data_IF_415370110183
#
_entry.id   IF_415370110183
#
_cell.length_a   1.000
_cell.length_b   1.000
_cell.length_c   1.000
_cell.angle_alpha   90.00
_cell.angle_beta   90.00
_cell.angle_gamma   90.00
#
_symmetry.space_group_name_H-M   'P 1'
#
loop_
_entity.id
_entity.type
_entity.pdbx_description
1 polymer ?
#
# COMPACT_ATOMS: atom_id res chain seq x y z
N UNK A 1 -6.21 -61.25 68.41
CA UNK A 1 -6.71 -61.10 67.26
C UNK A 1 -7.77 -61.14 66.68
N UNK A 2 -9.11 -60.58 67.32
CA UNK A 2 -9.14 -58.75 67.79
C UNK A 2 -8.07 -58.00 66.77
N UNK A 3 -8.87 -58.30 65.64
CA UNK A 3 -8.80 -56.80 64.67
C UNK A 3 -9.91 -57.32 63.69
N UNK A 4 -10.90 -57.59 63.79
CA UNK A 4 -11.94 -57.93 62.92
C UNK A 4 -13.55 -57.34 62.88
N UNK A 5 -13.88 -56.32 63.94
CA UNK A 5 -14.35 -55.57 64.34
C UNK A 5 -14.54 -54.15 64.43
N UNK A 6 -13.64 -53.55 63.32
CA UNK A 6 -13.82 -52.27 63.48
C UNK A 6 -13.99 -51.74 61.98
N UNK A 7 -15.11 -50.98 62.27
CA UNK A 7 -15.41 -50.42 60.77
C UNK A 7 -16.66 -51.09 59.79
N UNK A 8 -17.76 -51.25 60.24
CA UNK A 8 -19.21 -51.55 59.94
C UNK A 8 -18.88 -49.75 59.29
N UNK A 9 -18.93 -49.76 58.28
CA UNK A 9 -19.18 -48.59 56.99
C UNK A 9 -20.85 -48.65 56.85
N UNK A 10 -21.40 -47.52 56.64
CA UNK A 10 -22.96 -47.87 56.44
C UNK A 10 -22.75 -47.77 54.88
N UNK A 11 -23.51 -48.49 54.08
CA UNK A 11 -24.12 -48.69 52.86
C UNK A 11 -23.71 -47.32 51.89
N UNK A 12 -23.36 -47.60 50.58
CA UNK A 12 -23.33 -46.60 49.92
C UNK A 12 -24.61 -45.35 49.99
N UNK A 13 -24.93 -44.27 50.63
CA UNK A 13 -25.90 -43.78 50.23
C UNK A 13 -26.28 -43.61 48.90
N UNK A 14 -27.35 -44.16 48.08
CA UNK A 14 -27.86 -43.90 46.75
C UNK A 14 -27.58 -42.39 46.58
N UNK A 15 -26.46 -42.06 45.66
CA UNK A 15 -26.64 -40.93 45.31
C UNK A 15 -27.63 -40.17 44.56
N UNK A 16 -27.81 -39.33 44.89
CA UNK A 16 -29.23 -38.81 44.49
C UNK A 16 -28.84 -38.28 43.07
N UNK A 17 -29.92 -38.55 41.93
CA UNK A 17 -29.11 -38.42 40.81
C UNK A 17 -30.15 -37.09 40.38
N UNK A 18 -28.90 -36.48 39.99
CA UNK A 18 -29.38 -35.12 39.88
C UNK A 18 -30.87 -35.20 38.58
N UNK A 19 -31.95 -34.01 38.75
CA UNK A 19 -32.72 -33.86 37.89
C UNK A 19 -32.17 -34.05 36.97
N UNK A 20 -33.02 -34.42 35.93
CA UNK A 20 -32.73 -34.69 34.27
C UNK A 20 -32.92 -33.43 34.01
N UNK A 21 -31.18 -32.73 33.74
CA UNK A 21 -31.13 -31.47 32.55
C UNK A 21 -31.91 -31.54 32.07
N UNK A 22 -32.98 -30.44 31.65
CA UNK A 22 -34.12 -30.85 30.32
C UNK A 22 -33.24 -30.25 29.17
N UNK A 23 -32.71 -31.00 28.50
CA UNK A 23 -32.00 -30.99 27.41
C UNK A 23 -32.44 -30.18 26.39
N UNK A 24 -32.69 -28.92 25.70
CA UNK A 24 -33.15 -28.46 24.59
C UNK A 24 -32.12 -28.55 23.83
N UNK A 25 -32.67 -29.23 22.09
CA UNK A 25 -31.96 -29.73 21.23
C UNK A 25 -32.09 -28.39 20.00
N UNK A 26 -30.98 -27.78 19.73
CA UNK A 26 -31.72 -26.69 18.79
C UNK A 26 -30.56 -27.01 18.00
N UNK A 27 -31.46 -26.77 16.66
CA UNK A 27 -30.43 -27.75 15.05
C UNK A 27 -30.49 -26.33 14.18
N UNK A 28 -29.11 -25.62 14.05
CA UNK A 28 -29.02 -24.38 13.11
C UNK A 28 -28.47 -25.18 11.84
N UNK A 29 -29.14 -24.64 10.83
CA UNK A 29 -27.83 -24.79 9.29
C UNK A 29 -27.51 -23.68 8.76
N UNK A 30 -26.73 -23.90 8.63
CA UNK A 30 -25.03 -22.71 8.96
C UNK A 30 -24.67 -23.38 7.01
N UNK A 31 -24.61 -22.28 6.07
CA UNK A 31 -24.23 -22.58 4.83
C UNK A 31 -23.10 -22.01 4.70
N UNK A 32 -22.06 -20.73 5.70
CA UNK A 32 -21.14 -20.02 5.36
C UNK A 32 -19.95 -20.92 5.77
N UNK A 33 -18.79 -21.07 4.91
CA UNK A 33 -17.58 -21.77 5.06
C UNK A 33 -16.78 -21.22 5.89
N UNK A 34 -16.85 -20.41 6.28
CA UNK A 34 -15.82 -19.33 7.22
C UNK A 34 -16.29 -19.82 8.80
N UNK A 35 -17.59 -20.42 8.85
CA UNK A 35 -17.93 -20.85 10.39
C UNK A 35 -17.64 -21.75 10.47
N UNK A 36 -16.17 -22.16 11.36
CA UNK A 36 -15.87 -23.61 12.25
C UNK A 36 -16.45 -23.82 13.03
N UNK A 37 -16.87 -24.77 13.79
CA UNK A 37 -16.94 -25.36 14.80
C UNK A 37 -16.66 -24.55 15.91
N UNK A 38 -15.03 -24.27 15.85
CA UNK A 38 -14.29 -23.95 17.20
C UNK A 38 -14.93 -22.63 16.76
N UNK A 39 -14.55 -21.60 16.04
CA UNK A 39 -15.02 -20.38 15.95
C UNK A 39 -16.31 -19.75 16.49
N UNK A 40 -17.14 -20.90 15.98
CA UNK A 40 -18.70 -20.91 16.26
C UNK A 40 -18.75 -20.86 17.97
N UNK A 41 -18.21 -22.03 18.49
CA UNK A 41 -18.01 -22.30 19.92
C UNK A 41 -17.38 -21.19 20.64
N UNK A 42 -16.49 -20.49 20.15
CA UNK A 42 -15.85 -19.09 20.61
C UNK A 42 -16.68 -18.09 20.82
N UNK A 43 -17.34 -18.14 19.81
CA UNK A 43 -18.87 -16.89 19.79
C UNK A 43 -19.85 -17.27 20.41
N UNK A 44 -20.44 -18.45 20.63
CA UNK A 44 -21.25 -18.68 21.53
C UNK A 44 -20.57 -18.18 23.37
N UNK A 45 -19.74 -18.62 23.89
CA UNK A 45 -18.87 -17.95 24.96
C UNK A 45 -18.73 -16.71 25.07
N UNK A 46 -19.19 -16.00 24.38
CA UNK A 46 -19.45 -14.23 24.48
C UNK A 46 -20.58 -13.94 24.87
N UNK A 47 -21.67 -14.95 24.88
CA UNK A 47 -22.80 -15.38 25.87
C UNK A 47 -22.71 -14.90 27.10
N UNK A 48 -21.41 -15.82 28.06
CA UNK A 48 -21.41 -16.00 29.26
C UNK A 48 -19.70 -15.49 29.58
N UNK A 49 -19.16 -14.83 28.81
CA UNK A 49 -17.92 -14.32 29.06
C UNK A 49 -18.04 -12.83 28.33
N UNK A 50 -18.40 -11.84 28.77
CA UNK A 50 -18.09 -10.43 28.39
C UNK A 50 -16.50 -10.10 27.30
N UNK A 51 -15.73 -10.81 27.51
CA UNK A 51 -14.41 -10.65 26.64
C UNK A 51 -14.16 -12.11 26.75
N UNK A 52 -14.73 -12.69 25.48
CA UNK A 52 -14.02 -13.77 24.71
C UNK A 52 -12.89 -13.04 23.73
N UNK A 53 -11.54 -14.07 24.25
CA UNK A 53 -10.23 -13.50 23.67
C UNK A 53 -10.31 -14.41 22.05
N UNK A 54 -9.73 -13.73 21.39
CA UNK A 54 -10.43 -13.98 19.75
C UNK A 54 -8.77 -13.51 19.78
N UNK A 55 -8.19 -14.94 18.67
CA UNK A 55 -6.90 -14.53 18.10
C UNK A 55 -7.03 -13.79 16.82
N UNK A 56 -5.94 -13.61 16.03
CA UNK A 56 -5.71 -13.10 14.86
C UNK A 56 -6.30 -13.70 13.94
N UNK A 57 -6.25 -15.02 14.04
CA UNK A 57 -5.55 -16.59 13.16
C UNK A 57 -7.04 -17.06 12.94
N UNK A 58 -8.18 -16.80 14.50
CA UNK A 58 -9.67 -17.38 14.21
C UNK A 58 -10.17 -16.59 14.09
N UNK A 59 -9.88 -15.39 13.92
CA UNK A 59 -10.79 -13.90 13.84
C UNK A 59 -11.72 -14.02 12.76
N UNK A 60 -11.22 -14.78 11.58
CA UNK A 60 -12.47 -14.82 10.14
C UNK A 60 -13.53 -15.35 10.64
N UNK A 61 -13.33 -16.98 11.25
CA UNK A 61 -14.33 -17.57 11.84
C UNK A 61 -15.27 -16.95 12.96
N UNK A 62 -14.54 -16.65 13.48
CA UNK A 62 -15.41 -15.66 14.98
C UNK A 62 -16.18 -14.90 14.29
N UNK A 63 -15.82 -13.58 13.81
CA UNK A 63 -16.38 -12.84 12.85
C UNK A 63 -17.90 -13.46 12.50
N UNK A 64 -17.65 -14.68 11.26
CA UNK A 64 -18.79 -15.05 10.46
C UNK A 64 -19.73 -15.69 11.40
N UNK A 65 -19.13 -16.26 12.58
CA UNK A 65 -20.01 -16.33 13.46
C UNK A 65 -21.07 -15.58 14.23
N UNK A 66 -20.03 -14.66 14.62
CA UNK A 66 -20.77 -13.35 15.11
C UNK A 66 -22.38 -12.98 14.18
N UNK A 67 -21.72 -12.92 13.14
CA UNK A 67 -22.63 -12.43 12.10
C UNK A 67 -23.89 -13.28 11.86
N UNK A 68 -23.29 -14.59 11.93
CA UNK A 68 -24.74 -15.79 11.65
C UNK A 68 -25.42 -15.84 13.39
N UNK A 69 -25.23 -15.46 14.48
CA UNK A 69 -25.42 -15.43 15.65
C UNK A 69 -26.16 -13.94 16.25
N UNK A 70 -25.90 -13.27 15.32
CA UNK A 70 -26.39 -11.56 15.36
C UNK A 70 -25.61 -10.92 16.87
N UNK A 71 -24.91 -11.51 16.93
CA UNK A 71 -23.51 -10.93 18.03
C UNK A 71 -23.30 -9.90 17.56
N UNK A 72 -23.64 -8.25 17.34
CA UNK A 72 -23.10 -7.39 17.02
C UNK A 72 -21.87 -6.76 17.73
N UNK A 73 -22.09 -6.56 19.04
CA UNK A 73 -20.90 -6.52 20.05
C UNK A 73 -19.11 -7.11 19.62
N UNK A 74 -19.54 -8.68 19.53
CA UNK A 74 -18.25 -9.20 18.96
C UNK A 74 -17.93 -8.73 17.46
N UNK A 75 -19.01 -9.19 16.78
CA UNK A 75 -18.58 -8.63 15.43
C UNK A 75 -17.89 -7.42 15.11
N UNK A 76 -18.38 -6.19 15.86
CA UNK A 76 -17.62 -5.03 15.86
C UNK A 76 -16.16 -5.09 16.18
N UNK A 77 -15.80 -6.37 17.93
CA UNK A 77 -15.22 -6.30 18.24
C UNK A 77 -13.63 -6.85 17.42
N UNK A 78 -14.39 -8.35 16.36
CA UNK A 78 -13.64 -8.53 15.30
C UNK A 78 -13.07 -7.84 14.28
N UNK A 79 -14.15 -7.00 13.83
CA UNK A 79 -13.64 -5.84 12.94
C UNK A 79 -12.33 -4.89 13.00
N UNK A 80 -12.68 -4.55 14.57
CA UNK A 80 -11.56 -3.59 14.85
C UNK A 80 -10.07 -4.89 15.39
N UNK A 81 -10.05 -5.61 15.73
CA UNK A 81 -9.18 -6.33 15.50
C UNK A 81 -8.60 -6.88 14.31
N UNK A 82 -9.20 -6.72 13.57
CA UNK A 82 -8.62 -6.95 11.85
C UNK A 82 -8.28 -5.93 11.37
N UNK A 83 -9.03 -5.07 11.51
CA UNK A 83 -7.56 -3.71 11.24
C UNK A 83 -6.67 -2.70 11.48
N UNK A 84 -6.45 -3.41 12.96
CA UNK A 84 -5.72 -3.49 13.58
C UNK A 84 -4.33 -4.27 13.00
N UNK A 85 -4.40 -5.05 13.07
CA UNK A 85 -3.69 -6.87 12.36
C UNK A 85 -3.09 -6.65 11.02
N UNK A 86 -4.04 -5.67 10.41
CA UNK A 86 -3.60 -5.85 8.69
C UNK A 86 -2.22 -5.40 8.39
N UNK A 87 -2.13 -6.66 7.58
CA UNK A 87 -0.12 -6.95 6.98
C UNK A 87 -0.25 -8.07 5.87
N UNK A 88 0.68 -8.04 5.32
CA UNK A 88 0.56 -8.27 4.02
C UNK A 88 -0.12 -9.93 3.43
N UNK A 89 0.06 -10.77 4.50
CA UNK A 89 -0.27 -12.20 4.35
C UNK A 89 -1.89 -12.32 4.78
N UNK A 90 -2.65 -11.40 5.34
CA UNK A 90 -3.90 -11.52 5.73
C UNK A 90 -5.12 -10.03 5.05
N UNK A 91 -4.21 -9.81 4.07
CA UNK A 91 -5.28 -8.33 3.28
C UNK A 91 -6.20 -8.94 2.05
N UNK A 92 -6.14 -9.81 2.00
CA UNK A 92 -6.81 -10.51 0.63
C UNK A 92 -7.79 -10.57 1.41
N UNK A 93 -7.78 -11.68 2.68
CA UNK A 93 -8.94 -12.34 3.35
C UNK A 93 -9.80 -11.35 3.97
N UNK A 94 -9.07 -10.49 4.78
CA UNK A 94 -9.57 -9.51 5.23
C UNK A 94 -10.59 -8.65 4.61
N UNK A 95 -10.00 -8.00 2.55
CA UNK A 95 -10.90 -7.65 2.24
C UNK A 95 -12.07 -8.24 1.59
N UNK A 96 -11.85 -9.70 1.29
CA UNK A 96 -12.57 -9.84 0.58
C UNK A 96 -14.21 -10.68 1.83
N UNK A 97 -13.59 -10.63 3.07
CA UNK A 97 -14.27 -10.43 4.27
C UNK A 97 -15.00 -9.64 4.40
N UNK A 98 -14.68 -8.42 4.35
CA UNK A 98 -15.22 -7.03 4.66
C UNK A 98 -16.56 -6.71 3.30
N UNK A 99 -15.94 -7.63 1.74
CA UNK A 99 -17.03 -7.49 0.86
C UNK A 99 -18.32 -8.52 0.92
N UNK A 100 -18.08 -9.69 1.81
CA UNK A 100 -18.92 -10.93 1.96
C UNK A 100 -19.93 -10.22 2.79
N UNK A 101 -19.29 -9.54 4.21
CA UNK A 101 -20.50 -9.29 4.98
C UNK A 101 -21.07 -7.41 5.20
N UNK A 102 -20.33 -7.06 4.14
CA UNK A 102 -20.76 -5.67 3.66
C UNK A 102 -19.98 -4.83 4.50
N UNK A 103 -19.29 -5.19 5.38
CA UNK A 103 -18.49 -4.07 6.65
C UNK A 103 -17.54 -3.19 5.38
N UNK A 104 -17.91 -2.08 5.04
CA UNK A 104 -17.46 -0.91 4.76
C UNK A 104 -16.47 -0.37 5.70
N UNK A 105 -15.99 -0.09 6.98
CA UNK A 105 -14.85 0.40 7.58
C UNK A 105 -14.00 -0.71 7.07
N UNK A 106 -13.65 -1.98 7.32
CA UNK A 106 -12.68 -2.86 6.88
C UNK A 106 -12.27 -3.20 5.47
N UNK A 107 -13.37 -2.68 4.58
CA UNK A 107 -13.00 -2.57 3.24
C UNK A 107 -12.04 -1.32 2.94
N UNK A 108 -12.59 0.11 3.64
CA UNK A 108 -12.22 1.37 3.53
C UNK A 108 -10.44 1.07 4.07
N UNK A 109 -9.96 0.25 5.39
CA UNK A 109 -9.15 -0.11 5.92
C UNK A 109 -8.22 -0.93 5.17
N UNK A 110 -8.66 -1.94 4.20
CA UNK A 110 -7.57 -2.77 3.84
C UNK A 110 -7.39 -1.74 2.26
N UNK A 111 -8.15 -0.62 1.56
CA UNK A 111 -7.77 -0.05 1.05
C UNK A 111 -6.30 1.06 1.27
N UNK A 112 -6.60 1.75 1.85
CA UNK A 112 -5.54 2.88 2.61
C UNK A 112 -4.52 2.32 2.87
N UNK A 113 -4.62 0.97 4.17
CA UNK A 113 -3.04 0.78 4.13
C UNK A 113 -2.82 -0.14 2.56
N UNK A 114 -3.00 -0.57 2.26
CA UNK A 114 -2.19 -0.83 0.91
C UNK A 114 -1.90 -0.21 -0.28
N UNK A 115 -2.69 1.56 -0.13
CA UNK A 115 -2.69 2.88 -0.94
C UNK A 115 -0.64 3.50 -0.54
N UNK A 116 -0.73 2.81 0.50
CA UNK A 116 0.98 3.00 1.41
C UNK A 116 1.96 1.93 1.31
N UNK A 117 1.51 0.89 0.98
CA UNK A 117 1.93 -0.23 1.68
C UNK A 117 2.47 -1.39 0.29
N UNK A 118 1.57 -0.59 -0.85
CA UNK A 118 1.78 -1.40 -1.85
C UNK A 118 3.02 -1.69 -2.52
N UNK A 119 4.01 -0.47 -2.47
CA UNK A 119 5.51 -0.47 -2.60
C UNK A 119 6.08 -0.60 -2.00
N UNK A 120 6.25 -0.20 -0.95
CA UNK A 120 7.59 -0.23 0.38
C UNK A 120 7.39 -1.81 1.09
N UNK A 121 6.02 -1.92 1.14
CA UNK A 121 5.95 -3.51 2.03
C UNK A 121 5.51 -4.36 0.77
N UNK A 122 4.43 -4.65 0.00
CA UNK A 122 4.01 -5.35 -0.80
C UNK A 122 5.04 -5.93 -1.61
N UNK A 123 5.87 -4.76 -2.97
CA UNK A 123 6.84 -5.33 -3.39
C UNK A 123 8.14 -5.65 -2.85
N UNK A 124 8.02 -6.39 -1.75
CA UNK A 124 9.59 -7.08 -1.40
C UNK A 124 8.83 -8.18 -1.04
N UNK A 125 7.72 -8.60 -1.39
CA UNK A 125 6.85 -9.62 -0.90
C UNK A 125 6.08 -10.56 -1.58
N UNK A 126 6.06 -11.92 -1.87
CA UNK A 126 5.59 -13.10 -2.48
C UNK A 126 4.25 -12.97 -2.11
N UNK A 127 3.40 -12.32 -0.81
CA UNK A 127 2.43 -11.80 -0.63
C UNK A 127 1.61 -10.98 -1.64
N UNK A 128 2.39 -10.25 -2.53
CA UNK A 128 1.72 -9.92 -3.56
C UNK A 128 1.08 -10.45 -4.80
N UNK A 129 1.53 -11.82 -4.81
CA UNK A 129 0.43 -12.48 -5.52
C UNK A 129 -1.13 -12.62 -5.19
N UNK A 130 -1.15 -12.82 -3.42
CA UNK A 130 -2.70 -12.37 -3.11
C UNK A 130 -3.70 -11.32 -3.47
N UNK A 131 -3.06 -10.45 -3.85
CA UNK A 131 -3.74 -9.26 -4.03
C UNK A 131 -4.56 -9.44 -5.06
N UNK A 132 -6.28 -8.85 -5.05
CA UNK A 132 -7.20 -9.13 -5.90
C UNK A 132 -7.00 -8.16 -6.63
N UNK A 133 -7.11 -8.45 -8.18
CA UNK A 133 -7.17 -7.40 -9.59
C UNK A 133 -8.07 -6.06 -8.79
N UNK A 134 -8.90 -6.41 -8.51
CA UNK A 134 -9.75 -5.36 -8.65
C UNK A 134 -9.58 -4.30 -7.52
N UNK A 135 -9.16 -5.08 -5.88
CA UNK A 135 -8.61 -4.01 -5.11
C UNK A 135 -7.32 -3.34 -5.51
N UNK A 136 -6.55 -4.00 -6.51
CA UNK A 136 -5.07 -3.58 -7.13
C UNK A 136 -5.52 -2.03 -7.85
N UNK A 137 -6.47 -2.47 -8.91
CA UNK A 137 -7.18 -1.07 -9.43
C UNK A 137 -7.20 -0.25 -9.03
N UNK A 138 -8.50 -0.59 -7.61
CA UNK A 138 -9.09 0.56 -7.32
C UNK A 138 -7.81 1.44 -6.44
N UNK A 139 -6.45 0.86 -5.83
CA UNK A 139 -5.92 1.58 -4.77
C UNK A 139 -4.47 2.25 -6.34
N UNK A 140 -4.44 2.02 -7.59
CA UNK A 140 -3.88 2.34 -8.42
C UNK A 140 -4.42 3.99 -9.19
N UNK A 141 -5.70 4.01 -8.91
CA UNK A 141 -6.53 5.34 -8.93
C UNK A 141 -6.81 5.85 -7.90
N UNK A 142 -6.06 5.58 -6.40
CA UNK A 142 -6.11 6.80 -5.67
C UNK A 142 -4.92 7.65 -5.72
N UNK A 143 -5.03 8.74 -5.61
CA UNK A 143 -4.32 10.08 -5.45
C UNK A 143 -3.29 9.80 -4.14
N UNK A 144 -3.78 9.10 -3.14
CA UNK A 144 -3.35 9.20 -2.08
C UNK A 144 -2.02 7.49 -1.85
N UNK A 145 -2.22 7.31 -3.13
CA UNK A 145 -1.19 6.02 -3.03
C UNK A 145 0.38 6.95 -3.19
N UNK A 146 1.26 6.02 -2.21
CA UNK A 146 2.33 6.39 -1.74
C UNK A 146 3.02 5.13 -3.12
N UNK A 147 4.24 6.25 -3.42
CA UNK A 147 5.48 5.43 -4.44
C UNK A 147 6.41 6.34 -4.32
N UNK A 148 7.59 6.07 -4.35
CA UNK A 148 9.07 5.74 -4.22
C UNK A 148 9.18 7.24 -5.17
N UNK A 149 9.04 6.60 -6.82
CA UNK A 149 8.58 6.77 -8.06
C UNK A 149 7.70 6.08 -8.99
N UNK A 150 7.35 6.75 -10.00
CA UNK A 150 6.37 5.25 -11.06
C UNK A 150 7.37 4.81 -11.31
N UNK A 151 8.32 4.62 -11.58
CA UNK A 151 8.79 3.93 -12.04
C UNK A 151 9.33 2.42 -10.67
N UNK A 152 9.46 2.45 -9.97
CA UNK A 152 9.06 1.81 -8.54
C UNK A 152 7.45 0.78 -8.71
N UNK A 153 6.60 1.75 -9.24
CA UNK A 153 5.37 1.45 -9.03
C UNK A 153 5.01 0.59 -10.40
N UNK A 154 6.26 0.52 -11.23
CA UNK A 154 6.26 -0.37 -12.85
C UNK A 154 6.07 -1.58 -12.43
N UNK A 155 7.70 -1.84 -11.28
CA UNK A 155 8.17 -2.40 -11.56
C UNK A 155 7.42 -3.69 -10.07
N UNK A 156 6.96 -2.87 -9.52
CA UNK A 156 5.83 -3.78 -8.55
C UNK A 156 4.65 -4.12 -9.27
N UNK A 157 4.12 -3.72 -10.38
CA UNK A 157 3.20 -4.24 -10.85
C UNK A 157 3.55 -5.39 -11.83
N UNK A 158 4.63 -4.70 -12.85
CA UNK A 158 5.22 -6.19 -13.55
C UNK A 158 5.48 -7.79 -12.59
N UNK A 159 6.10 -7.14 -11.27
CA UNK A 159 6.33 -8.47 -10.54
C UNK A 159 4.86 -8.59 -10.32
N UNK A 160 3.86 -8.03 -9.83
CA UNK A 160 2.73 -8.88 -9.63
C UNK A 160 1.92 -9.44 -10.53
N UNK A 161 1.80 -8.99 -11.72
CA UNK A 161 1.79 -10.11 -13.10
C UNK A 161 2.61 -11.05 -13.55
N UNK A 162 4.24 -10.81 -13.05
CA UNK A 162 4.44 -12.05 -13.25
C UNK A 162 4.24 -13.51 -12.37
N UNK A 163 4.06 -13.07 -10.78
CA UNK A 163 3.36 -13.86 -9.81
C UNK A 163 2.07 -14.22 -9.93
N UNK A 164 1.23 -13.52 -10.64
CA UNK A 164 0.03 -14.13 -11.10
C UNK A 164 -0.11 -15.26 -12.07
N UNK A 165 0.93 -15.31 -13.34
CA UNK A 165 1.46 -16.10 -13.95
C UNK A 165 2.34 -17.38 -13.26
N UNK A 166 3.02 -17.39 -12.74
CA UNK A 166 3.59 -18.11 -12.10
C UNK A 166 3.43 -19.09 -10.53
N UNK A 167 2.19 -19.25 -10.59
CA UNK A 167 1.68 -19.91 -8.85
C UNK A 167 2.47 -20.54 -8.18
N UNK A 168 3.52 -21.20 -8.81
CA UNK A 168 4.47 -22.21 -8.62
C UNK A 168 5.76 -21.92 -7.52
N UNK A 169 5.72 -21.05 -7.85
CA UNK A 169 6.76 -19.84 -7.19
C UNK A 169 6.73 -19.36 -5.78
N UNK A 170 7.56 -19.64 -5.28
CA UNK A 170 7.14 -19.98 -3.53
C UNK A 170 8.40 -18.62 -2.74
N UNK A 171 9.47 -18.00 -3.85
CA UNK A 171 10.60 -17.08 -3.09
C UNK A 171 10.18 -15.76 -4.11
N UNK A 172 10.36 -14.94 -3.43
CA UNK A 172 10.39 -13.10 -4.25
C UNK A 172 11.73 -13.56 -5.73
N UNK A 173 11.11 -13.62 -6.48
CA UNK A 173 12.27 -13.27 -8.06
C UNK A 173 12.93 -11.81 -8.25
N UNK A 174 14.19 -11.98 -8.23
CA UNK A 174 14.81 -11.20 -8.83
C UNK A 174 14.27 -10.22 -9.80
N UNK A 175 14.36 -9.04 -10.33
CA UNK A 175 14.41 -8.08 -10.92
C UNK A 175 13.96 -8.15 -12.30
N UNK A 176 15.50 -8.93 -12.70
CA UNK A 176 15.74 -9.38 -14.21
C UNK A 176 15.49 -10.26 -14.00
N UNK A 177 14.94 -11.60 -13.68
CA UNK A 177 14.18 -12.72 -13.74
C UNK A 177 12.59 -12.39 -14.39
N UNK A 178 12.21 -11.20 -13.34
CA UNK A 178 11.16 -10.72 -14.11
C UNK A 178 11.29 -9.92 -15.32
N UNK A 179 12.20 -9.05 -15.57
CA UNK A 179 12.65 -9.23 -17.57
C UNK A 179 12.52 -9.58 -18.03
N UNK A 180 13.52 -10.90 -17.79
CA UNK A 180 13.74 -11.65 -18.78
C UNK A 180 12.66 -12.59 -19.10
N UNK A 181 11.59 -13.06 -18.20
CA UNK A 181 10.30 -13.45 -18.34
C UNK A 181 9.71 -12.62 -19.86
N UNK A 182 9.65 -11.50 -19.47
CA UNK A 182 8.63 -10.78 -20.22
C UNK A 182 9.65 -10.78 -21.56
N UNK A 183 10.34 -10.39 -21.72
CA UNK A 183 11.46 -10.64 -22.71
C UNK A 183 11.67 -11.77 -23.77
N UNK A 184 11.35 -12.45 -22.99
CA UNK A 184 11.19 -14.53 -23.51
C UNK A 184 10.12 -14.52 -24.66
N UNK A 185 9.12 -13.64 -24.58
CA UNK A 185 7.63 -13.53 -25.42
C UNK A 185 8.01 -12.59 -27.00
N UNK A 186 7.45 -13.39 -27.69
CA UNK A 186 8.15 -13.11 -28.79
C UNK A 186 8.12 -11.69 -29.69
N UNK A 187 8.74 -10.96 -30.30
CA UNK A 187 8.94 -9.30 -30.10
C UNK A 187 7.82 -8.78 -31.43
N UNK A 188 7.47 -9.44 -31.83
CA UNK A 188 5.66 -9.48 -32.93
C UNK A 188 5.10 -8.33 -32.20
N UNK A 189 4.24 -8.60 -30.83
CA UNK A 189 3.38 -8.06 -29.85
C UNK A 189 3.94 -8.18 -28.27
N UNK A 190 3.49 -6.91 -28.06
CA UNK A 190 3.44 -6.68 -26.55
C UNK A 190 2.72 -7.64 -25.85
N UNK A 191 3.26 -7.48 -24.52
CA UNK A 191 2.42 -8.81 -23.83
C UNK A 191 1.20 -8.00 -23.69
N UNK A 192 1.20 -6.72 -23.36
CA UNK A 192 -0.48 -6.20 -23.04
C UNK A 192 -1.17 -6.29 -24.24
N UNK A 193 -0.90 -6.21 -25.70
CA UNK A 193 -1.44 -6.88 -27.04
C UNK A 193 -1.89 -8.18 -26.99
N UNK A 194 -1.44 -9.10 -26.13
CA UNK A 194 -1.94 -10.39 -26.20
C UNK A 194 -3.00 -10.70 -25.21
N UNK A 195 -4.06 -11.92 -25.22
CA UNK A 195 -5.18 -12.00 -24.86
C UNK A 195 -5.07 -12.06 -23.16
N UNK A 196 -3.86 -12.61 -22.70
CA UNK A 196 -3.26 -13.16 -21.38
C UNK A 196 -3.39 -11.34 -20.98
N UNK A 197 -2.63 -10.65 -21.93
CA UNK A 197 -2.65 -9.15 -21.25
C UNK A 197 -3.61 -8.00 -21.83
N UNK A 198 -4.87 -8.36 -22.13
CA UNK A 198 -5.51 -7.51 -22.46
C UNK A 198 -6.51 -7.32 -21.67
N UNK A 199 -6.88 -7.86 -20.63
CA UNK A 199 -7.55 -8.13 -19.18
C UNK A 199 -6.92 -7.04 -18.09
N UNK A 200 -5.73 -6.58 -18.58
CA UNK A 200 -4.35 -6.06 -17.37
C UNK A 200 -4.33 -4.54 -17.87
N UNK A 201 -4.72 -4.36 -19.09
CA UNK A 201 -4.63 -2.64 -19.47
C UNK A 201 -5.21 -1.61 -18.98
N UNK A 202 -6.46 -2.15 -18.26
CA UNK A 202 -6.90 -0.92 -17.11
C UNK A 202 -6.28 -0.68 -16.32
N UNK A 203 -5.28 -1.68 -15.35
CA UNK A 203 -4.11 -1.24 -14.56
C UNK A 203 -3.51 -0.32 -15.06
N UNK A 204 -2.57 -1.05 -15.91
CA UNK A 204 -1.49 -0.13 -16.57
C UNK A 204 -1.68 1.13 -16.89
N UNK A 205 -2.68 1.89 -17.36
CA UNK A 205 -3.50 2.55 -17.60
C UNK A 205 -3.50 3.87 -16.42
N UNK A 206 -3.29 3.42 -15.18
CA UNK A 206 -3.48 4.15 -14.02
C UNK A 206 -2.03 4.64 -14.00
N UNK A 207 -0.86 4.01 -14.49
CA UNK A 207 0.21 4.54 -14.26
C UNK A 207 0.88 6.09 -14.99
N UNK A 208 1.52 6.74 -14.53
CA UNK A 208 1.57 8.02 -15.04
C UNK A 208 3.11 7.89 -15.96
N UNK A 209 3.24 6.83 -16.97
CA UNK A 209 4.43 6.99 -17.52
C UNK A 209 5.26 7.93 -18.17
N UNK A 210 4.55 8.99 -17.98
CA UNK A 210 4.98 10.84 -18.47
C UNK A 210 6.20 10.60 -17.30
N UNK A 211 5.69 10.11 -15.91
CA UNK A 211 6.59 10.96 -14.65
C UNK A 211 8.03 9.90 -14.07
N UNK A 212 8.15 9.16 -15.62
CA UNK A 212 9.37 8.14 -15.75
C UNK A 212 10.58 8.94 -16.28
N UNK A 213 11.50 10.06 -15.48
CA UNK A 213 12.14 10.85 -16.26
C UNK A 213 13.72 10.73 -15.90
N UNK A 214 13.91 9.47 -15.36
CA UNK A 214 15.61 8.83 -15.52
C UNK A 214 16.04 8.55 -16.69
N UNK A 215 16.99 8.78 -16.91
CA UNK A 215 17.38 8.40 -18.50
C UNK A 215 17.54 6.49 -18.70
N UNK A 216 18.05 5.94 -17.28
CA UNK A 216 18.24 4.45 -17.44
C UNK A 216 17.10 3.78 -17.04
N UNK A 217 15.89 4.73 -16.41
CA UNK A 217 14.69 3.70 -16.39
C UNK A 217 14.30 4.09 -17.47
N UNK A 218 14.02 5.07 -18.63
CA UNK A 218 13.73 5.15 -20.03
C UNK A 218 13.63 3.88 -20.40
N UNK A 219 15.82 3.89 -20.70
CA UNK A 219 16.12 2.98 -21.70
C UNK A 219 15.29 1.29 -21.18
N UNK A 220 15.57 1.24 -19.89
CA UNK A 220 14.59 -0.08 -19.34
C UNK A 220 13.12 0.04 -20.12
N UNK A 221 12.12 0.64 -19.78
CA UNK A 221 11.09 0.64 -20.10
C UNK A 221 10.91 0.84 -21.89
N UNK A 222 12.01 1.22 -22.52
CA UNK A 222 12.30 0.94 -24.01
C UNK A 222 12.21 -0.27 -24.45
N UNK A 223 13.36 -1.27 -23.57
CA UNK A 223 13.43 -2.60 -23.70
C UNK A 223 12.61 -3.59 -23.16
N UNK A 224 11.55 -3.17 -22.35
CA UNK A 224 10.58 -4.38 -22.10
C UNK A 224 9.63 -4.70 -23.09
N UNK A 225 9.33 -6.03 -23.28
CA UNK A 225 8.50 -6.75 -23.89
C UNK A 225 7.01 -6.51 -23.41
N UNK A 226 6.59 -5.74 -22.62
CA UNK A 226 5.38 -5.52 -22.07
C UNK A 226 4.07 -4.62 -22.66
N UNK A 227 4.87 -3.10 -23.16
CA UNK A 227 4.01 -2.52 -23.42
C UNK A 227 3.49 -2.25 -24.96
N UNK A 228 2.51 -1.50 -25.50
CA UNK A 228 2.26 -1.48 -26.71
C UNK A 228 3.21 -0.45 -27.05
N UNK A 229 3.57 -0.06 -28.79
CA UNK A 229 4.66 0.40 -28.96
C UNK A 229 4.11 1.98 -29.24
N UNK A 230 2.45 2.05 -29.61
CA UNK A 230 2.06 3.08 -29.41
C UNK A 230 2.06 3.98 -28.05
N UNK A 231 1.95 3.24 -26.66
CA UNK A 231 2.40 3.51 -25.56
C UNK A 231 3.60 4.53 -25.27
N UNK A 232 4.53 3.34 -25.72
CA UNK A 232 6.08 4.12 -25.61
C UNK A 232 6.28 5.08 -26.42
N UNK A 233 6.12 5.60 -27.66
CA UNK A 233 5.74 6.53 -28.63
C UNK A 233 5.31 7.35 -27.57
N UNK A 234 4.07 7.51 -27.35
CA UNK A 234 3.41 8.76 -26.84
C UNK A 234 3.85 9.36 -25.56
N UNK A 235 4.87 8.43 -24.97
CA UNK A 235 5.31 8.66 -23.57
C UNK A 235 7.03 9.29 -24.18
N UNK A 236 7.58 8.94 -24.83
CA UNK A 236 8.71 9.63 -25.76
C UNK A 236 8.40 11.00 -26.41
N UNK A 237 7.19 10.93 -27.07
CA UNK A 237 6.63 12.31 -27.19
C UNK A 237 6.49 13.32 -26.32
N UNK A 238 5.38 13.13 -25.53
CA UNK A 238 5.52 13.87 -24.43
C UNK A 238 6.57 14.32 -23.75
N UNK A 239 7.79 13.57 -23.38
CA UNK A 239 9.10 13.99 -23.04
C UNK A 239 9.82 14.67 -23.80
N UNK A 240 9.74 14.72 -25.18
CA UNK A 240 10.38 15.28 -26.59
C UNK A 240 9.58 16.97 -26.17
N UNK A 241 8.38 16.90 -26.20
CA UNK A 241 7.58 18.12 -26.17
C UNK A 241 8.10 19.08 -24.90
N UNK A 242 8.31 18.42 -23.69
CA UNK A 242 8.57 18.93 -22.69
C UNK A 242 9.85 19.19 -22.40
N UNK A 243 10.60 18.89 -22.90
CA UNK A 243 12.35 19.34 -23.32
C UNK A 243 12.60 20.49 -24.25
N UNK A 244 11.38 20.37 -25.44
CA UNK A 244 11.54 21.74 -26.37
C UNK A 244 10.94 22.38 -25.57
N UNK A 245 9.59 22.74 -24.84
CA UNK A 245 9.56 23.69 -24.22
C UNK A 245 10.20 24.07 -22.56
N UNK A 246 11.59 23.83 -22.68
CA UNK A 246 12.50 24.00 -21.61
C UNK A 246 11.47 22.98 -20.37
N UNK A 247 11.41 22.32 -20.21
CA UNK A 247 10.69 21.51 -19.17
C UNK A 247 9.41 21.26 -18.93
N UNK A 248 8.65 22.25 -19.37
CA UNK A 248 7.28 23.04 -19.83
C UNK A 248 6.71 21.80 -20.02
N UNK A 249 5.20 21.45 -18.98
CA UNK A 249 4.53 19.80 -19.04
C UNK A 249 2.98 20.39 -19.41
N UNK A 250 2.82 21.17 -20.75
CA UNK A 250 1.73 22.28 -20.74
C UNK A 250 0.36 21.19 -20.76
N UNK A 251 0.25 19.70 -20.84
CA UNK A 251 -0.62 19.45 -21.26
C UNK A 251 -1.29 18.64 -19.68
N UNK A 252 -0.43 18.73 -18.46
CA UNK A 252 -0.58 18.59 -17.18
C UNK A 252 -1.56 19.19 -16.85
N UNK A 253 -2.64 19.08 -15.63
CA UNK A 253 -3.14 20.21 -14.65
C UNK A 253 -3.76 20.06 -13.47
N UNK A 254 -3.40 18.83 -13.63
CA UNK A 254 -4.42 17.91 -12.32
C UNK A 254 -3.63 17.43 -11.69
N UNK A 255 -3.09 17.60 -10.11
CA UNK A 255 -1.76 16.80 -9.51
C UNK A 255 -2.35 15.52 -9.16
N UNK A 256 -3.87 15.60 -8.62
CA UNK A 256 -4.63 14.59 -8.38
C UNK A 256 -4.00 13.27 -9.23
N UNK A 257 -4.18 12.77 -10.71
CA UNK A 257 -4.41 12.15 -11.55
C UNK A 257 -2.62 12.41 -12.41
N UNK A 258 -2.20 13.32 -12.80
CA UNK A 258 -1.38 13.27 -13.76
C UNK A 258 -0.03 14.19 -13.44
N UNK A 259 -0.18 14.65 -11.78
CA UNK A 259 1.62 15.16 -11.34
C UNK A 259 2.28 13.81 -11.17
N UNK A 260 3.67 14.07 -11.07
CA UNK A 260 4.75 13.54 -11.13
C UNK A 260 5.01 13.05 -9.53
N UNK A 261 4.94 11.93 -9.16
CA UNK A 261 4.82 11.80 -8.01
C UNK A 261 6.91 10.94 -7.08
N UNK A 262 7.07 11.13 -6.22
CA UNK A 262 8.17 10.90 -5.57
C UNK A 262 8.17 10.58 -3.80
N UNK A 263 7.90 9.92 -3.37
CA UNK A 263 8.11 9.57 -1.91
C UNK A 263 9.09 9.34 -0.95
N UNK A 264 9.20 9.65 0.04
CA UNK A 264 9.88 9.86 0.79
C UNK A 264 9.58 8.72 2.38
N UNK A 265 10.27 7.77 2.36
CA UNK A 265 9.66 7.04 3.71
C UNK A 265 11.21 7.08 4.84
N UNK A 266 10.35 8.24 6.10
CA UNK A 266 10.87 8.76 6.65
C UNK A 266 10.66 7.61 8.24
N UNK A 267 11.36 7.13 8.82
CA UNK A 267 11.49 6.21 9.63
C UNK A 267 12.03 6.80 10.65
N UNK A 268 11.87 6.10 12.28
CA UNK A 268 11.85 7.11 13.73
C UNK A 268 13.54 7.46 14.16
N UNK A 269 14.69 5.93 13.20
CA UNK A 269 15.77 6.35 13.41
C UNK A 269 16.55 7.36 12.66
N UNK A 270 15.86 8.19 11.66
CA UNK A 270 16.60 9.14 10.84
C UNK A 270 16.29 10.42 11.52
N UNK A 271 17.18 11.15 11.74
CA UNK A 271 17.43 12.43 12.54
C UNK A 271 16.99 13.69 10.41
N UNK A 272 17.77 13.08 9.74
CA UNK A 272 17.27 14.15 8.52
C UNK A 272 17.54 12.70 7.76
N UNK A 273 16.63 12.28 6.53
CA UNK A 273 16.45 11.39 5.21
C UNK A 273 15.94 12.73 4.37
N UNK A 274 16.87 12.69 3.11
CA UNK A 274 16.86 13.48 2.06
C UNK A 274 17.19 12.48 0.19
N UNK A 275 16.75 13.25 -0.17
CA UNK A 275 16.69 12.12 -1.65
C UNK A 275 16.72 13.22 -3.45
N UNK A 276 17.57 13.46 -3.66
CA UNK A 276 17.74 14.13 -5.08
C UNK A 276 16.72 13.48 -6.57
N UNK A 277 16.34 14.44 -6.92
CA UNK A 277 15.41 14.15 -8.26
C UNK A 277 15.82 15.14 -9.50
N UNK A 278 16.07 14.78 -10.43
CA UNK A 278 16.03 15.26 -11.90
C UNK A 278 15.12 15.28 -12.81
N UNK A 279 14.67 16.35 -13.15
CA UNK A 279 13.58 15.86 -14.10
C UNK A 279 13.75 17.27 -14.95
N UNK A 280 14.26 16.80 -16.28
CA UNK A 280 14.23 17.96 -17.31
C UNK A 280 15.50 18.99 -17.20
N UNK A 281 16.28 18.76 -16.62
CA UNK A 281 17.68 19.23 -16.28
C UNK A 281 17.59 20.24 -15.01
N UNK A 282 16.11 20.38 -14.10
CA UNK A 282 16.27 20.47 -12.92
C UNK A 282 16.49 19.46 -11.84
N UNK A 283 16.97 19.86 -10.96
CA UNK A 283 17.54 19.21 -9.84
C UNK A 283 16.77 19.67 -8.93
N UNK A 284 16.31 18.34 -7.98
CA UNK A 284 15.14 18.71 -6.53
C UNK A 284 15.76 17.66 -5.59
N UNK A 285 16.05 18.39 -4.03
CA UNK A 285 16.03 17.57 -3.47
C UNK A 285 14.56 17.74 -2.30
N UNK A 286 14.18 16.71 -2.26
CA UNK A 286 13.03 16.55 -1.41
C UNK A 286 13.81 15.57 -0.41
N UNK A 287 13.51 16.34 0.98
CA UNK A 287 13.76 16.58 2.68
C UNK A 287 13.00 15.94 3.87
N UNK A 288 13.08 15.28 4.75
CA UNK A 288 12.46 14.80 6.08
C UNK A 288 13.74 15.12 6.86
N UNK A 289 13.06 16.37 8.05
CA UNK A 289 13.65 16.54 8.83
C UNK A 289 13.11 15.84 10.73
N UNK A 290 13.73 15.16 11.38
CA UNK A 290 13.29 15.19 12.88
C UNK A 290 13.58 16.18 13.56
N UNK A 291 12.83 17.32 14.00
CA UNK A 291 13.00 18.38 15.03
C UNK A 291 12.88 18.32 16.60
N UNK A 292 12.05 17.38 16.59
CA UNK A 292 12.32 16.84 17.62
C UNK A 292 11.44 15.23 18.01
N UNK A 293 10.62 15.03 19.06
CA UNK A 293 10.93 13.53 19.32
C UNK A 293 9.12 13.17 18.32
N UNK A 294 8.48 14.20 18.04
CA UNK A 294 7.30 14.47 17.56
C UNK A 294 7.10 14.82 16.47
N UNK A 295 7.96 16.30 16.16
CA UNK A 295 7.67 16.93 15.09
C UNK A 295 8.59 16.58 13.96
N UNK A 296 8.46 16.58 13.11
CA UNK A 296 8.98 16.50 11.69
C UNK A 296 8.57 17.86 10.47
N UNK A 297 9.42 17.85 9.85
CA UNK A 297 9.00 19.32 8.77
C UNK A 297 9.81 18.34 6.99
N UNK A 298 8.66 18.39 6.63
CA UNK A 298 9.01 17.85 4.94
C UNK A 298 9.08 18.84 4.13
N UNK A 299 10.14 19.14 3.44
CA UNK A 299 10.05 20.49 2.18
C UNK A 299 11.10 19.50 0.80
N UNK A 300 10.40 20.38 -0.45
CA UNK A 300 11.67 20.32 -1.43
C UNK A 300 12.37 21.32 -1.69
N UNK A 301 13.47 21.66 -2.17
CA UNK A 301 14.19 22.54 -2.26
C UNK A 301 15.30 22.16 -3.98
N UNK A 302 15.16 23.90 -4.49
CA UNK A 302 16.14 23.70 -6.00
C UNK A 302 17.37 23.54 -5.90
N UNK A 303 18.21 23.12 -6.68
CA UNK A 303 19.27 22.69 -6.06
C UNK A 303 20.45 22.82 -7.27
N UNK A 304 21.69 23.33 -7.21
CA UNK A 304 22.26 23.12 -8.59
C UNK A 304 22.94 22.35 -9.11
N UNK A 305 23.12 21.75 -10.50
CA UNK A 305 23.67 20.99 -11.00
C UNK A 305 24.91 20.41 -10.48
N UNK A 306 25.84 21.53 -9.88
CA UNK A 306 27.52 20.70 -9.02
C UNK A 306 26.86 20.73 -7.80
N UNK A 307 25.78 20.94 -7.02
CA UNK A 307 25.75 20.24 -5.42
C UNK A 307 24.95 19.01 -5.83
N UNK A 308 24.45 18.14 -7.13
CA UNK A 308 23.71 17.45 -7.24
C UNK A 308 25.15 16.32 -7.28
N UNK A 309 24.11 14.38 -7.27
CA UNK A 309 25.22 13.27 -6.78
C UNK A 309 25.35 13.88 -8.50
N UNK A 310 26.49 13.27 -8.83
CA UNK A 310 27.06 12.97 -10.42
C UNK A 310 26.87 12.07 -10.86
N UNK A 311 25.82 11.05 -10.46
CA UNK A 311 25.14 9.94 -10.80
C UNK A 311 24.21 10.45 -11.82
N UNK A 312 23.53 11.41 -11.42
CA UNK A 312 22.01 11.64 -11.96
C UNK A 312 22.69 12.91 -12.92
N UNK A 313 23.87 13.19 -13.19
CA UNK A 313 24.45 14.26 -13.87
C UNK A 313 24.78 13.21 -14.83
N UNK A 314 25.64 12.66 -14.81
CA UNK A 314 25.95 11.63 -15.91
C UNK A 314 26.12 11.49 -16.84
N UNK A 315 24.67 11.50 -17.22
CA UNK A 315 23.76 11.64 -18.40
C UNK A 315 22.67 12.56 -18.33
N UNK A 316 22.65 13.55 -17.55
CA UNK A 316 21.45 14.67 -17.55
C UNK A 316 22.01 15.83 -18.64
N UNK A 317 20.34 16.02 -19.12
CA UNK A 317 20.11 17.28 -19.72
C UNK A 317 20.53 18.60 -18.60
N UNK A 318 21.14 19.54 -18.69
CA UNK A 318 21.16 20.43 -17.39
C UNK A 318 20.67 21.89 -17.68
N UNK A 319 19.79 22.43 -17.09
CA UNK A 319 18.32 23.20 -17.62
C UNK A 319 19.16 24.58 -16.85
N UNK A 320 19.63 25.50 -17.44
CA UNK A 320 20.10 26.70 -17.36
C UNK A 320 19.41 27.94 -16.58
N UNK A 321 17.97 27.83 -16.93
CA UNK A 321 17.08 28.93 -16.86
C UNK A 321 17.19 29.31 -15.31
N UNK A 322 17.46 30.62 -14.66
CA UNK A 322 17.56 31.23 -13.24
C UNK A 322 15.74 30.45 -12.22
N UNK A 323 15.16 30.25 -13.23
CA UNK A 323 13.74 30.14 -12.39
C UNK A 323 13.35 29.08 -12.79
N UNK A 324 12.31 28.27 -12.18
CA UNK A 324 11.47 26.99 -12.58
C UNK A 324 9.81 27.69 -12.03
N UNK A 325 8.30 28.05 -12.72
CA UNK A 325 7.61 27.69 -12.33
C UNK A 325 6.86 26.00 -11.76
N UNK A 326 6.62 25.90 -10.80
CA UNK A 326 5.95 24.68 -10.40
C UNK A 326 5.01 24.92 -9.58
N UNK A 327 3.78 23.66 -9.99
CA UNK A 327 2.76 23.54 -9.20
C UNK A 327 2.94 22.10 -8.49
N UNK A 328 2.73 22.32 -6.64
CA UNK A 328 2.97 21.03 -6.12
C UNK A 328 1.96 20.87 -4.88
N UNK A 329 2.06 19.72 -4.47
CA UNK A 329 1.03 19.40 -3.06
C UNK A 329 2.33 18.32 -2.38
N UNK A 330 2.55 18.84 -0.77
CA UNK A 330 3.37 18.19 0.02
C UNK A 330 2.00 17.12 0.78
N UNK A 331 1.90 15.86 0.54
CA UNK A 331 1.09 14.93 1.61
C UNK A 331 2.31 14.25 2.68
N UNK A 332 1.68 14.12 3.48
CA UNK A 332 2.31 12.77 4.63
C UNK A 332 1.19 11.97 5.11
N UNK A 333 1.59 10.69 5.39
CA UNK A 333 0.84 9.59 5.84
C UNK A 333 1.10 8.71 6.94
N UNK A 334 0.56 8.26 7.64
CA UNK A 334 1.23 7.94 8.97
C UNK A 334 -0.36 7.31 10.11
N UNK A 335 0.21 5.68 10.52
CA UNK A 335 -0.83 4.86 11.26
C UNK A 335 -0.60 5.14 12.88
N UNK A 336 -1.69 5.62 13.38
CA UNK A 336 -1.18 5.91 14.72
C UNK A 336 -2.23 5.17 15.65
N UNK A 337 -2.44 3.99 16.70
CA UNK A 337 -3.21 3.76 17.19
C UNK A 337 -4.07 2.67 15.93
N UNK A 338 -3.83 2.49 15.22
CA UNK A 338 -4.38 2.25 14.17
C UNK A 338 -5.73 2.77 13.06
N UNK A 339 -5.90 4.06 13.50
CA UNK A 339 -6.07 5.05 11.94
C UNK A 339 -5.09 5.90 11.75
N UNK A 340 -4.95 5.88 10.51
CA UNK A 340 -4.43 6.95 9.30
C UNK A 340 -4.81 8.44 9.65
N UNK A 341 -3.38 9.03 9.88
CA UNK A 341 -3.19 10.70 10.23
C UNK A 341 -2.94 10.67 9.34
N UNK A 342 -3.40 11.72 8.06
CA UNK A 342 -3.29 12.35 6.88
C UNK A 342 -2.93 14.01 7.11
N UNK A 343 -1.77 14.48 6.67
CA UNK A 343 -1.63 15.70 6.61
C UNK A 343 -0.87 16.09 5.57
N UNK A 344 -0.98 17.18 5.01
CA UNK A 344 -1.43 18.38 3.43
C UNK A 344 -0.84 19.52 3.63
N UNK A 345 -0.09 20.34 2.42
CA UNK A 345 0.02 21.26 2.24
C UNK A 345 -1.26 21.58 1.49
N UNK A 346 -1.69 23.27 1.07
CA UNK A 346 -2.22 23.33 0.11
C UNK A 346 -1.97 22.92 -1.51
N UNK A 347 -2.71 22.91 -2.62
CA UNK A 347 -1.59 23.21 -3.86
C UNK A 347 -0.93 24.65 -3.76
N UNK A 348 0.21 24.39 -4.06
CA UNK A 348 0.55 25.56 -4.13
C UNK A 348 1.72 26.07 -5.54
N UNK A 349 1.35 26.92 -6.16
CA UNK A 349 2.29 27.42 -7.00
C UNK A 349 3.44 28.28 -6.87
N UNK A 350 4.25 28.56 -6.89
CA UNK A 350 6.04 28.53 -6.75
C UNK A 350 6.68 29.02 -7.51
N UNK A 351 7.43 29.99 -7.91
CA UNK A 351 8.82 30.39 -8.55
C UNK A 351 9.78 29.84 -7.90
N UNK A 352 10.99 28.18 -8.03
CA UNK A 352 11.60 28.33 -7.85
C UNK A 352 13.40 28.56 -8.63
N UNK A 353 14.23 29.20 -7.41
CA UNK A 353 15.04 30.24 -8.04
C UNK A 353 16.60 29.96 -7.07
N UNK A 354 17.76 29.83 -7.30
CA UNK A 354 18.60 28.73 -6.75
C UNK A 354 19.11 30.08 -5.77
N UNK A 355 18.15 31.14 -5.20
CA UNK A 355 18.42 32.09 -4.31
C UNK A 355 18.01 31.59 -2.87
N UNK A 356 18.46 31.54 -2.32
CA UNK A 356 17.99 31.06 -0.69
C UNK A 356 16.61 31.14 -0.14
N UNK A 357 15.65 32.37 -0.42
CA UNK A 357 14.71 32.47 0.10
C UNK A 357 13.34 32.13 -1.28
N UNK A 358 14.01 31.70 -2.06
CA UNK A 358 12.91 31.33 -3.39
C UNK A 358 13.18 29.90 -4.08
N UNK A 359 14.62 29.48 -3.30
CA UNK A 359 14.76 27.52 -3.55
C UNK A 359 13.51 26.70 -2.81
N UNK A 360 13.46 26.60 -1.78
CA UNK A 360 12.17 26.32 -1.18
C UNK A 360 11.21 26.06 -1.18
N UNK A 361 10.51 25.10 -1.19
CA UNK A 361 8.83 24.78 -0.89
C UNK A 361 8.63 25.50 0.22
N UNK A 362 7.00 25.90 0.55
CA UNK A 362 6.48 26.02 1.56
C UNK A 362 6.79 24.20 2.70
N UNK A 363 7.03 24.36 4.46
CA UNK A 363 7.68 23.06 5.07
C UNK A 363 6.04 22.26 5.15
N UNK A 364 5.94 21.65 5.35
CA UNK A 364 4.99 20.94 6.13
C UNK A 364 5.25 20.81 7.24
N UNK A 365 4.95 20.91 8.57
CA UNK A 365 5.37 20.69 9.50
C UNK A 365 3.97 19.56 10.05
N UNK A 366 4.62 18.43 10.92
CA UNK A 366 3.66 17.73 11.30
C UNK A 366 4.05 17.33 12.96
N UNK A 367 3.59 17.21 13.42
CA UNK A 367 3.16 16.47 14.64
C UNK A 367 2.31 15.21 15.31
N UNK A 368 3.23 14.09 15.19
CA UNK A 368 3.04 12.48 15.03
C UNK A 368 3.90 11.59 16.23
N UNK A 369 2.97 10.63 16.46
CA UNK A 369 3.67 9.17 17.25
C UNK A 369 3.69 8.31 15.66
N UNK A 370 3.35 8.91 15.16
CA UNK A 370 3.38 7.74 13.95
C UNK A 370 4.36 7.03 13.21
N UNK A 371 4.78 5.43 12.92
CA UNK A 371 6.42 5.28 12.56
C UNK A 371 6.00 4.04 11.78
N UNK A 372 6.21 3.86 10.42
CA UNK A 372 6.80 5.12 9.36
C UNK A 372 6.02 6.21 8.92
N UNK A 373 6.80 7.39 8.46
CA UNK A 373 5.59 8.50 8.00
C UNK A 373 6.09 8.29 6.42
N UNK A 374 4.88 8.11 5.66
CA UNK A 374 5.05 7.97 4.18
C UNK A 374 5.21 9.56 3.55
N UNK A 375 5.64 10.01 3.17
CA UNK A 375 5.93 11.73 2.40
C UNK A 375 5.56 11.54 1.08
N UNK A 376 4.62 11.96 0.50
CA UNK A 376 4.44 12.05 -1.12
C UNK A 376 4.65 13.74 -1.84
N UNK A 377 6.06 13.66 -2.71
CA UNK A 377 6.20 15.25 -2.99
C UNK A 377 5.41 15.24 -4.31
N UNK A 378 3.93 15.76 -4.80
CA UNK A 378 3.54 15.76 -5.87
C UNK A 378 3.71 16.83 -7.08
N UNK A 379 4.40 16.58 -7.75
CA UNK A 379 4.38 18.31 -8.33
C UNK A 379 4.16 18.25 -10.35
N UNK A 380 4.40 19.23 -10.88
CA UNK A 380 3.99 19.44 -12.09
C UNK A 380 4.77 20.54 -12.51
N UNK A 381 5.34 20.89 -13.55
CA UNK A 381 6.15 21.81 -14.60
C UNK A 381 4.61 22.71 -15.32
N UNK A 382 4.11 23.55 -14.77
CA UNK A 382 3.00 24.41 -15.65
C UNK A 382 3.74 24.85 -17.05
N UNK A 383 3.36 25.26 -18.13
CA UNK A 383 3.15 25.90 -19.47
C UNK A 383 3.56 27.38 -18.90
N UNK A 384 4.81 28.11 -19.10
CA UNK A 384 4.75 29.38 -18.93
C UNK A 384 4.27 30.61 -19.19
#
# INVERSE_FOLDING_TARGET
>A
MELEKLLQGPAPRKTKERPPVKKMIISLKINDPLVTKVAFATALKNLYVSQAEVSLEDVLGVLASAHTLRFSSLFQRCVAMMMKGLEPRNIKDFYLTGRKYKEEQLITACEKWLEVNLVPVMGTQIHLRKIPKELLHKVLRSPRLFTFSEFHLLKTLLLWVYLQLNHRIQTLPAYETVMAFFNSFPKKCSFLERDMGHGLMSLFLCLRLHGVTKGKDLEELKHINFFPTSWLVRVKANHYHALENGGDMTYLSDLATQAMRFGLMFNQEYTTHSKMIAIYGFFFEIKGIKNDTTSYSFYMQRMRHTDADPSLCEHGLISLRAERLVKYEITAQTLVGGRWQEFRTNEIMQKFRLVKLSCRSHVLKIQTVGNPIYVSFSFIFPGS
#
